data_IF_085589306901
#
_entry.id   IF_085589306901
#
_cell.length_a   1.000
_cell.length_b   1.000
_cell.length_c   1.000
_cell.angle_alpha   90.00
_cell.angle_beta   90.00
_cell.angle_gamma   90.00
#
_symmetry.space_group_name_H-M   'P 1'
#
loop_
_entity.id
_entity.type
_entity.pdbx_description
1 polymer ?
#
# COMPACT_ATOMS: atom_id res chain seq x y z
N UNK A 1 -21.17 -11.80 -23.75
CA UNK A 1 -20.26 -11.60 -22.78
C UNK A 1 -19.36 -10.49 -22.90
N UNK A 2 -19.55 -9.98 -22.00
CA UNK A 2 -18.71 -8.47 -21.37
C UNK A 2 -17.68 -8.67 -21.03
N UNK A 3 -16.41 -7.96 -22.12
CA UNK A 3 -15.07 -8.53 -21.94
C UNK A 3 -14.84 -7.44 -20.58
N UNK A 4 -13.45 -7.21 -20.78
CA UNK A 4 -12.49 -6.31 -19.25
C UNK A 4 -11.38 -5.79 -19.71
N UNK A 5 -11.32 -4.41 -19.80
CA UNK A 5 -10.54 -3.59 -20.36
C UNK A 5 -9.09 -3.50 -19.02
N UNK A 6 -7.79 -4.21 -19.57
CA UNK A 6 -6.87 -4.09 -19.11
C UNK A 6 -6.02 -3.26 -18.80
N UNK A 7 -5.47 -2.14 -17.94
CA UNK A 7 -4.27 -1.21 -18.04
C UNK A 7 -3.06 -2.03 -16.95
N UNK A 8 -2.00 -1.70 -17.05
CA UNK A 8 -0.79 -1.83 -16.07
C UNK A 8 0.58 -0.87 -16.35
N UNK A 9 0.71 -0.86 -14.71
CA UNK A 9 1.88 0.05 -14.33
C UNK A 9 3.01 -0.81 -13.62
N UNK A 10 4.33 0.08 -13.21
CA UNK A 10 5.39 -1.00 -12.90
C UNK A 10 5.25 0.34 -11.53
N UNK A 11 5.28 -0.11 -10.32
CA UNK A 11 5.76 1.07 -9.38
C UNK A 11 5.64 -0.08 -7.83
N UNK A 12 6.15 0.67 -6.82
CA UNK A 12 6.79 -0.36 -5.69
C UNK A 12 7.11 -1.45 -5.37
N UNK A 13 8.04 -1.47 -6.90
CA UNK A 13 8.79 -3.03 -7.09
C UNK A 13 7.93 -3.84 -7.46
N UNK A 14 6.62 -3.79 -7.69
CA UNK A 14 5.63 -4.87 -8.60
C UNK A 14 5.02 -4.23 -9.97
N UNK A 15 4.18 -5.11 -10.50
CA UNK A 15 3.02 -4.19 -11.42
C UNK A 15 1.68 -4.30 -11.02
N UNK A 16 1.23 -3.20 -11.10
CA UNK A 16 0.19 -2.76 -11.00
C UNK A 16 -0.83 -2.88 -11.87
N UNK A 17 -2.48 -3.56 -11.85
CA UNK A 17 -3.48 -3.78 -12.76
C UNK A 17 -4.46 -2.72 -12.30
N UNK A 18 -5.08 -1.98 -13.56
CA UNK A 18 -6.14 -1.49 -13.10
C UNK A 18 -6.89 -2.47 -13.80
N UNK A 19 -8.76 -2.88 -13.76
CA UNK A 19 -9.13 -3.73 -14.56
C UNK A 19 -10.67 -3.34 -14.23
N UNK A 20 -11.27 -3.03 -16.04
CA UNK A 20 -12.90 -2.57 -15.81
C UNK A 20 -13.65 -3.23 -16.78
N UNK A 21 -14.91 -3.51 -16.62
CA UNK A 21 -15.79 -3.96 -17.57
C UNK A 21 -15.42 -2.55 -18.97
N UNK A 22 -15.59 -3.63 -20.08
CA UNK A 22 -15.45 -2.68 -21.38
C UNK A 22 -16.72 -1.68 -21.41
N UNK A 23 -17.57 -1.95 -21.13
CA UNK A 23 -18.54 -0.87 -20.75
C UNK A 23 -18.47 0.61 -19.73
N UNK A 24 -17.17 0.88 -19.26
CA UNK A 24 -16.79 2.07 -18.00
C UNK A 24 -16.01 3.01 -19.42
N UNK A 25 -17.17 4.11 -19.46
CA UNK A 25 -16.07 4.93 -20.55
C UNK A 25 -15.02 5.90 -19.83
N UNK A 26 -13.77 5.82 -20.91
CA UNK A 26 -12.54 6.81 -20.42
C UNK A 26 -11.76 5.47 -19.71
N UNK A 27 -11.69 4.46 -19.45
CA UNK A 27 -11.19 3.60 -18.48
C UNK A 27 -9.74 3.75 -18.50
N UNK A 28 -8.94 3.78 -19.47
CA UNK A 28 -7.77 4.24 -19.89
C UNK A 28 -7.19 5.94 -18.94
N UNK A 29 -7.79 7.15 -18.89
CA UNK A 29 -8.00 7.94 -18.61
C UNK A 29 -8.02 7.83 -16.57
N UNK A 30 -8.87 7.03 -16.69
CA UNK A 30 -8.82 6.16 -15.07
C UNK A 30 -7.86 5.95 -14.46
N UNK A 31 -7.64 4.55 -15.72
CA UNK A 31 -6.06 4.41 -15.07
C UNK A 31 -5.08 4.93 -14.94
N UNK A 32 -4.81 5.76 -16.04
CA UNK A 32 -3.49 6.79 -15.88
C UNK A 32 -3.83 7.46 -14.24
N UNK A 33 -4.61 8.22 -14.27
CA UNK A 33 -5.22 8.85 -13.06
C UNK A 33 -4.35 8.20 -11.68
N UNK A 34 -4.91 6.73 -11.78
CA UNK A 34 -4.64 5.66 -10.76
C UNK A 34 -3.15 5.87 -10.64
N UNK A 35 -2.46 5.03 -11.84
CA UNK A 35 -0.84 5.28 -11.57
C UNK A 35 0.05 6.62 -11.66
N UNK A 36 -0.73 7.55 -11.52
CA UNK A 36 0.02 8.72 -11.55
C UNK A 36 -0.66 8.61 -9.58
N UNK A 37 -1.45 8.40 -8.87
CA UNK A 37 -1.72 8.34 -7.69
C UNK A 37 -0.62 7.44 -6.86
N UNK A 38 -0.37 5.97 -7.86
CA UNK A 38 0.38 4.87 -6.77
C UNK A 38 1.96 5.38 -7.02
N UNK A 39 2.53 5.81 -8.33
CA UNK A 39 3.74 7.19 -8.45
C UNK A 39 3.67 7.75 -7.16
N UNK A 40 2.86 8.85 -6.80
CA UNK A 40 2.65 9.92 -5.83
C UNK A 40 2.87 9.26 -4.41
N UNK A 41 2.57 8.04 -4.11
CA UNK A 41 2.39 7.20 -2.94
C UNK A 41 3.87 6.62 -2.75
N UNK A 42 4.29 6.16 -3.84
CA UNK A 42 5.54 5.58 -4.44
C UNK A 42 7.19 6.36 -3.63
N UNK A 43 6.69 7.73 -3.56
CA UNK A 43 7.77 9.10 -3.56
C UNK A 43 7.43 9.38 -2.44
N UNK A 44 6.27 9.22 -1.73
CA UNK A 44 5.70 9.37 -0.71
C UNK A 44 6.29 8.45 0.58
N UNK A 45 6.40 7.00 0.44
CA UNK A 45 6.78 6.23 1.30
C UNK A 45 7.99 5.40 1.38
N UNK A 46 8.94 5.47 -0.50
CA UNK A 46 9.83 4.90 -0.51
C UNK A 46 10.81 5.00 0.50
N UNK A 47 11.64 3.70 0.88
CA UNK A 47 12.85 4.17 1.64
C UNK A 47 14.26 4.06 0.38
N UNK A 48 14.52 4.06 -0.43
CA UNK A 48 14.92 3.61 -1.16
C UNK A 48 14.91 4.51 -2.63
N UNK A 49 14.24 5.51 -2.63
CA UNK A 49 14.76 6.61 -2.88
C UNK A 49 14.87 8.17 -2.44
N UNK A 50 15.94 8.41 -2.72
CA UNK A 50 16.68 9.25 -1.87
C UNK A 50 15.84 10.96 -1.85
N UNK A 51 15.39 10.94 -2.49
CA UNK A 51 14.39 12.34 -2.79
C UNK A 51 13.11 12.06 -1.62
N UNK A 52 12.75 11.17 -1.66
CA UNK A 52 11.22 10.49 -0.86
C UNK A 52 11.33 11.17 0.51
N UNK A 53 10.21 11.71 1.05
CA UNK A 53 9.89 12.01 2.64
C UNK A 53 10.59 11.32 3.38
N UNK A 54 10.27 9.96 3.27
CA UNK A 54 10.36 8.71 3.87
C UNK A 54 11.86 8.44 4.24
N UNK A 55 12.91 8.68 2.92
CA UNK A 55 14.14 8.89 2.77
C UNK A 55 15.12 10.44 3.78
N UNK A 56 14.01 11.12 3.67
CA UNK A 56 14.36 12.58 4.53
C UNK A 56 14.89 12.09 5.98
N UNK A 57 13.41 11.65 5.86
CA UNK A 57 12.93 11.11 7.74
C UNK A 57 14.27 10.75 8.41
N UNK A 58 14.17 9.22 7.81
CA UNK A 58 15.49 8.46 7.99
C UNK A 58 16.70 9.23 7.91
N UNK A 59 17.80 9.91 7.40
CA UNK A 59 18.54 10.82 7.57
C UNK A 59 18.50 11.76 8.88
N UNK A 60 17.49 12.64 9.14
CA UNK A 60 17.24 14.03 9.79
C UNK A 60 16.88 13.42 11.12
N UNK A 61 15.22 12.49 11.57
CA UNK A 61 14.95 12.76 12.58
C UNK A 61 15.35 12.10 13.83
N UNK A 62 16.73 11.26 13.59
CA UNK A 62 17.57 10.96 14.62
C UNK A 62 18.24 12.31 15.16
N UNK A 63 18.57 13.33 14.25
CA UNK A 63 19.11 14.65 14.74
C UNK A 63 18.12 16.21 15.35
N UNK A 64 17.25 16.03 14.50
CA UNK A 64 16.24 16.85 15.26
C UNK A 64 15.11 16.41 14.52
N UNK A 65 13.95 17.29 15.00
CA UNK A 65 12.31 16.90 14.91
C UNK A 65 12.20 17.53 13.28
N UNK A 66 11.60 16.81 12.75
CA UNK A 66 11.22 16.91 10.97
C UNK A 66 10.05 17.30 11.22
N UNK A 67 9.71 17.96 10.66
CA UNK A 67 8.01 18.25 10.09
C UNK A 67 7.96 17.81 8.75
N UNK A 68 6.70 16.90 8.86
CA UNK A 68 5.87 15.93 7.42
C UNK A 68 4.86 16.87 7.16
N UNK A 69 4.54 16.35 6.21
CA UNK A 69 3.04 16.53 5.24
C UNK A 69 1.88 15.55 6.32
N UNK A 70 0.73 16.35 6.43
CA UNK A 70 -0.75 15.84 7.02
C UNK A 70 -0.84 14.30 6.46
N UNK A 71 -0.58 14.03 5.55
CA UNK A 71 -1.09 12.97 4.76
C UNK A 71 -0.51 11.61 5.46
N UNK A 72 1.38 11.90 6.04
CA UNK A 72 2.40 10.89 6.15
C UNK A 72 1.93 10.49 7.51
N UNK A 73 1.77 12.33 8.43
CA UNK A 73 1.80 11.98 9.73
C UNK A 73 0.44 11.22 10.26
N UNK A 74 -1.34 10.92 9.43
CA UNK A 74 -1.95 10.61 9.72
C UNK A 74 -1.22 8.98 9.33
N UNK A 75 -0.73 8.66 8.11
CA UNK A 75 -0.76 7.31 7.71
C UNK A 75 0.36 7.04 8.82
N UNK A 76 1.06 7.75 9.97
CA UNK A 76 2.16 7.32 11.01
C UNK A 76 1.24 7.13 12.28
N UNK A 77 -0.11 7.67 12.26
CA UNK A 77 -0.94 7.61 13.72
C UNK A 77 -1.47 6.30 12.98
N UNK A 78 -1.99 5.44 12.52
CA UNK A 78 -2.53 4.90 11.83
C UNK A 78 -1.66 3.16 12.48
N UNK A 79 -0.42 3.36 12.14
CA UNK A 79 0.77 2.74 12.13
C UNK A 79 1.00 2.46 13.36
N UNK A 80 1.02 3.49 14.10
CA UNK A 80 1.15 3.62 15.95
C UNK A 80 -0.55 2.76 16.44
N UNK A 81 -1.34 2.57 15.98
CA UNK A 81 -2.54 2.24 16.31
C UNK A 81 -2.51 0.70 15.93
N UNK A 82 -2.07 0.19 15.23
CA UNK A 82 -1.74 -1.13 14.40
C UNK A 82 -0.53 -1.91 15.32
N UNK A 83 0.82 -0.85 15.54
CA UNK A 83 1.65 -1.63 16.48
C UNK A 83 1.41 -1.76 17.80
N UNK A 84 0.45 -0.74 18.17
CA UNK A 84 -0.03 -1.03 19.79
C UNK A 84 -0.82 -2.09 19.46
N UNK A 85 -1.79 -2.35 18.89
CA UNK A 85 -2.85 -3.33 18.73
C UNK A 85 -2.36 -5.02 19.14
N UNK A 86 -0.77 -4.61 18.07
CA UNK A 86 -0.33 -6.20 17.38
C UNK A 86 0.54 -6.54 18.38
N UNK A 87 1.21 -5.68 19.56
CA UNK A 87 1.89 -5.78 20.60
C UNK A 87 3.21 -5.88 20.06
N UNK A 88 3.45 -5.12 18.94
CA UNK A 88 4.51 -4.99 18.20
C UNK A 88 5.10 -5.84 17.46
N UNK A 89 4.27 -6.86 16.75
CA UNK A 89 4.45 -7.74 15.69
C UNK A 89 4.13 -7.12 14.09
N UNK A 90 3.41 -6.28 14.01
CA UNK A 90 3.35 -5.20 13.02
C UNK A 90 4.54 -3.80 13.16
N UNK A 91 5.61 -3.93 12.47
CA UNK A 91 6.38 -2.81 13.10
C UNK A 91 6.63 -2.19 11.92
N UNK A 92 6.49 -0.62 11.35
CA UNK A 92 6.83 0.09 10.57
C UNK A 92 8.06 0.78 10.60
N UNK A 93 8.82 0.46 11.69
CA UNK A 93 10.19 1.21 12.02
C UNK A 93 11.34 -0.01 12.54
N UNK A 94 12.14 -0.39 11.66
CA UNK A 94 12.97 -1.13 11.71
C UNK A 94 14.77 -1.16 12.10
N UNK A 95 15.27 -1.78 12.33
CA UNK A 95 16.80 -2.01 12.13
C UNK A 95 17.49 -3.14 11.53
N UNK A 96 18.76 -3.35 10.69
CA UNK A 96 19.01 -4.11 10.42
C UNK A 96 19.63 -5.33 11.72
N UNK A 97 19.29 -6.69 10.90
CA UNK A 97 19.33 -7.33 11.87
C UNK A 97 20.27 -7.28 13.19
N UNK A 98 20.10 -7.84 14.52
CA UNK A 98 20.99 -7.71 15.52
C UNK A 98 20.84 -6.57 16.32
N UNK A 99 20.23 -5.34 15.96
CA UNK A 99 19.78 -4.21 16.61
C UNK A 99 18.46 -4.49 17.20
N UNK A 100 17.94 -3.54 18.48
CA UNK A 100 16.71 -3.40 19.18
C UNK A 100 15.86 -2.33 18.93
N UNK A 101 15.61 -1.29 17.65
CA UNK A 101 14.64 -0.33 17.74
C UNK A 101 13.42 -0.89 17.01
N UNK A 102 12.54 -0.10 17.28
CA UNK A 102 11.18 -0.41 17.33
C UNK A 102 10.00 1.03 17.37
N UNK A 103 8.83 0.77 16.51
CA UNK A 103 8.22 2.51 16.06
C UNK A 103 7.51 2.91 17.75
N UNK A 104 7.93 2.34 18.59
CA UNK A 104 7.19 2.61 19.78
C UNK A 104 8.88 3.74 20.38
N UNK A 105 9.95 3.77 19.81
CA UNK A 105 10.81 5.18 19.66
C UNK A 105 10.60 5.92 19.06
N UNK A 106 9.12 5.83 18.93
CA UNK A 106 9.15 7.62 17.55
C UNK A 106 8.30 8.49 18.39
N UNK A 107 8.55 9.59 18.47
CA UNK A 107 7.79 10.59 19.02
C UNK A 107 7.15 10.93 17.82
N UNK A 108 6.16 11.28 17.64
CA UNK A 108 4.98 11.88 16.90
C UNK A 108 4.39 13.13 17.64
N UNK A 109 4.31 14.73 17.04
CA UNK A 109 4.16 15.63 17.67
C UNK A 109 2.75 16.14 16.80
N UNK A 110 1.06 15.88 17.35
CA UNK A 110 0.36 16.28 16.74
C UNK A 110 -0.07 18.02 16.12
N UNK A 111 0.59 18.52 17.25
CA UNK A 111 0.66 20.08 17.01
C UNK A 111 1.27 20.71 16.24
N UNK A 112 2.48 20.32 15.85
CA UNK A 112 3.65 20.33 15.35
C UNK A 112 3.72 19.93 13.58
N UNK A 113 3.13 18.63 13.56
CA UNK A 113 3.16 17.83 12.86
C UNK A 113 4.53 17.16 12.47
N UNK A 114 5.45 16.69 13.66
CA UNK A 114 7.05 16.82 13.60
C UNK A 114 6.85 15.38 13.97
N UNK A 115 8.01 14.28 13.38
CA UNK A 115 8.52 13.55 13.79
C UNK A 115 9.97 13.60 14.18
N UNK A 116 10.39 12.45 15.58
CA UNK A 116 11.19 12.37 15.57
C UNK A 116 12.21 11.05 16.45
N UNK A 117 13.12 10.51 16.45
CA UNK A 117 13.40 9.48 17.31
C UNK A 117 15.05 9.85 17.76
N UNK A 118 16.15 9.35 18.77
CA UNK A 118 16.96 9.53 19.05
C UNK A 118 17.91 7.95 18.96
N UNK A 119 17.59 7.18 17.62
CA UNK A 119 18.28 6.24 17.38
C UNK A 119 18.52 6.66 16.15
N UNK A 120 19.88 6.67 15.34
CA UNK A 120 20.44 7.02 14.08
C UNK A 120 20.17 5.51 13.00
N UNK A 121 20.26 4.22 13.90
CA UNK A 121 19.68 3.48 13.11
C UNK A 121 18.62 2.81 12.75
N UNK A 122 17.30 3.29 13.43
CA UNK A 122 15.73 3.25 13.11
C UNK A 122 15.97 4.10 11.55
N UNK A 123 15.11 2.63 10.99
CA UNK A 123 14.74 3.01 9.51
C UNK A 123 13.19 2.52 9.81
N UNK A 124 12.63 3.64 9.29
CA UNK A 124 10.96 3.84 8.65
C UNK A 124 11.00 3.06 7.58
N UNK A 125 10.22 2.09 7.08
CA UNK A 125 9.93 1.08 6.48
C UNK A 125 8.52 0.62 6.30
N UNK A 126 7.64 1.23 5.18
CA UNK A 126 6.30 1.19 4.77
C UNK A 126 6.01 -0.35 3.79
N UNK A 127 6.73 -1.11 3.87
CA UNK A 127 7.32 -1.90 2.80
C UNK A 127 5.63 -3.03 2.95
N UNK A 128 5.09 -3.16 4.45
CA UNK A 128 4.01 -3.99 4.65
C UNK A 128 2.98 -3.39 5.16
N UNK A 129 3.12 -2.23 4.77
CA UNK A 129 1.38 -1.21 4.27
C UNK A 129 1.32 -0.45 3.18
N UNK A 130 2.51 0.05 2.85
CA UNK A 130 2.28 1.17 1.47
C UNK A 130 1.61 0.85 0.02
N UNK A 131 1.56 -0.66 -0.07
CA UNK A 131 0.71 -1.37 -1.21
C UNK A 131 -0.82 -1.05 -0.79
N UNK A 132 -0.93 -1.29 0.42
CA UNK A 132 -2.63 -1.23 1.05
C UNK A 132 -3.03 0.09 1.18
N UNK A 133 -2.32 1.28 1.59
CA UNK A 133 -2.49 2.53 1.05
C UNK A 133 -2.23 3.15 -0.08
N UNK A 134 -1.85 2.70 -0.57
CA UNK A 134 -1.96 2.74 -2.66
C UNK A 134 -3.12 2.71 -2.82
N UNK A 135 -3.88 1.35 -2.92
CA UNK A 135 -4.72 0.67 -3.18
C UNK A 135 -6.26 1.77 -2.37
N UNK A 136 -5.70 2.05 -1.30
CA UNK A 136 -6.86 3.00 0.05
C UNK A 136 -7.17 4.30 -1.13
N UNK A 137 -6.15 5.03 -1.41
CA UNK A 137 -5.87 6.10 -2.14
C UNK A 137 -6.50 6.18 -3.45
N UNK A 138 -6.36 5.05 -4.52
CA UNK A 138 -7.23 4.47 -5.77
C UNK A 138 -8.65 4.16 -5.64
N UNK A 139 -8.55 4.11 -4.03
CA UNK A 139 -10.33 3.89 -3.72
C UNK A 139 -10.86 5.39 -3.86
N UNK A 140 -10.55 6.07 -3.39
CA UNK A 140 -10.54 7.57 -3.10
C UNK A 140 -10.73 8.55 -4.07
N UNK A 141 -9.97 8.24 -5.21
CA UNK A 141 -9.99 8.55 -6.57
C UNK A 141 -11.03 8.13 -7.51
N UNK A 142 -11.29 6.90 -7.26
CA UNK A 142 -12.35 5.85 -8.36
C UNK A 142 -13.39 6.41 -7.70
N UNK A 143 -14.03 6.50 -6.47
CA UNK A 143 -14.88 6.65 -5.75
C UNK A 143 -15.44 8.61 -6.66
N UNK A 144 -14.61 9.03 -6.21
CA UNK A 144 -14.30 10.76 -6.45
C UNK A 144 -14.85 10.91 -8.26
N UNK A 145 -14.58 10.19 -8.76
CA UNK A 145 -14.68 10.22 -10.58
C UNK A 145 -16.06 9.35 -10.83
N UNK A 146 -16.96 8.79 -10.07
CA UNK A 146 -18.10 8.13 -10.19
C UNK A 146 -17.94 6.56 -10.64
N UNK A 147 -16.48 5.86 -10.14
CA UNK A 147 -16.49 5.06 -10.80
C UNK A 147 -16.89 3.42 -9.81
N UNK A 148 -18.08 2.77 -10.84
CA UNK A 148 -19.07 2.10 -9.29
C UNK A 148 -17.94 0.32 -9.30
N UNK A 149 -17.31 0.11 -10.58
CA UNK A 149 -16.98 -1.13 -11.10
C UNK A 149 -15.80 -1.39 -11.90
N UNK A 150 -14.40 -1.78 -10.72
CA UNK A 150 -13.60 -1.38 -10.82
C UNK A 150 -12.44 -2.83 -10.26
N UNK A 151 -11.42 -2.98 -10.42
CA UNK A 151 -10.42 -3.95 -9.70
C UNK A 151 -9.00 -3.57 -9.88
N UNK A 152 -8.80 -3.33 -8.63
CA UNK A 152 -6.83 -2.68 -9.06
C UNK A 152 -6.22 -3.75 -7.98
N UNK A 153 -5.16 -4.05 -8.25
CA UNK A 153 -4.27 -4.76 -7.20
C UNK A 153 -2.76 -4.77 -8.15
N UNK A 154 -1.86 -4.53 -6.23
CA UNK A 154 -0.78 -4.72 -6.53
C UNK A 154 0.05 -5.63 -6.79
N UNK A 155 0.91 -6.29 -7.31
CA UNK A 155 1.19 -7.98 -7.56
C UNK A 155 0.02 -8.94 -7.18
N UNK A 156 0.57 -9.76 -6.20
CA UNK A 156 -0.28 -10.98 -6.02
C UNK A 156 -0.93 -10.83 -4.74
N UNK A 157 -0.18 -9.64 -4.24
CA UNK A 157 -0.35 -9.44 -2.22
C UNK A 157 -1.26 -8.67 -1.79
N UNK A 158 -2.25 -8.00 -2.86
CA UNK A 158 -2.93 -6.65 -2.58
C UNK A 158 -3.95 -6.19 -3.58
N UNK A 159 -5.27 -6.25 -3.29
CA UNK A 159 -6.17 -6.57 -4.03
C UNK A 159 -7.49 -5.47 -3.63
N UNK A 160 -8.14 -4.66 -4.53
CA UNK A 160 -9.33 -3.84 -4.08
C UNK A 160 -10.30 -3.99 -5.05
N UNK A 161 -11.47 -4.47 -4.63
CA UNK A 161 -12.16 -4.49 -5.82
C UNK A 161 -13.95 -3.27 -5.90
N UNK A 162 -14.35 -2.90 -6.25
CA UNK A 162 -15.15 -1.94 -6.51
C UNK A 162 -16.25 -2.31 -7.18
N UNK A 163 -17.45 -2.43 -6.93
CA UNK A 163 -18.72 -2.72 -7.51
C UNK A 163 -19.06 -3.87 -7.36
N UNK A 164 -19.54 -4.85 -8.64
CA UNK A 164 -20.48 -5.83 -8.91
C UNK A 164 -19.60 -7.13 -9.33
N UNK A 165 -18.36 -6.90 -10.38
CA UNK A 165 -18.06 -7.34 -11.30
C UNK A 165 -18.40 -7.50 -12.95
N UNK A 166 -17.89 -8.33 -13.30
CA UNK A 166 -18.21 -8.54 -14.59
C UNK A 166 -19.64 -9.79 -14.48
N UNK A 167 -19.65 -10.30 -12.93
CA UNK A 167 -20.96 -11.30 -13.24
C UNK A 167 -21.96 -11.04 -12.52
N UNK A 168 -21.99 -9.74 -11.68
CA UNK A 168 -22.88 -9.52 -10.71
C UNK A 168 -22.81 -9.76 -9.29
N UNK A 169 -21.61 -10.58 -9.14
CA UNK A 169 -21.71 -11.32 -7.63
C UNK A 169 -20.20 -10.84 -7.14
N UNK A 170 -19.57 -10.05 -7.71
CA UNK A 170 -18.58 -9.34 -6.87
C UNK A 170 -17.20 -9.64 -8.10
N UNK A 171 -16.27 -9.03 -7.90
CA UNK A 171 -15.18 -9.92 -8.72
C UNK A 171 -14.23 -10.54 -8.13
N UNK A 172 -13.78 -11.68 -8.87
CA UNK A 172 -13.63 -13.32 -8.87
C UNK A 172 -12.20 -12.61 -8.59
N UNK A 173 -11.78 -13.23 -7.06
CA UNK A 173 -10.10 -12.96 -6.55
C UNK A 173 -9.80 -14.58 -6.50
N UNK A 174 -8.42 -15.21 -7.05
CA UNK A 174 -7.74 -16.30 -6.75
C UNK A 174 -6.85 -16.68 -5.31
N UNK A 175 -7.04 -16.86 -4.36
CA UNK A 175 -6.37 -17.45 -3.02
C UNK A 175 -5.64 -18.88 -3.92
N UNK A 176 -4.60 -18.80 -3.49
CA UNK A 176 -3.40 -20.01 -3.79
C UNK A 176 -2.63 -20.22 -2.98
N UNK A 177 -2.64 -21.71 -2.42
CA UNK A 177 -2.15 -22.00 -1.29
C UNK A 177 -1.72 -23.42 -1.52
N UNK A 178 -0.48 -23.50 -2.01
CA UNK A 178 -0.15 -24.88 -2.74
C UNK A 178 -0.43 -25.13 -3.87
N UNK A 179 -1.21 -25.97 -4.33
CA UNK A 179 -1.62 -26.44 -5.58
C UNK A 179 -3.04 -26.49 -5.71
N UNK A 180 -3.86 -26.30 -4.18
CA UNK A 180 -5.31 -25.55 -4.47
C UNK A 180 -5.06 -23.95 -4.20
N UNK A 181 -6.52 -23.64 -5.51
CA UNK A 181 -6.57 -22.45 -5.84
C UNK A 181 -8.09 -22.15 -4.93
N UNK A 182 -8.41 -21.17 -4.35
CA UNK A 182 -9.62 -21.22 -4.03
C UNK A 182 -10.32 -19.67 -4.44
N UNK A 183 -11.28 -19.53 -5.07
CA UNK A 183 -12.11 -18.18 -5.53
C UNK A 183 -12.91 -18.11 -5.06
N UNK A 184 -12.73 -16.39 -4.35
CA UNK A 184 -13.53 -15.16 -3.60
C UNK A 184 -14.22 -14.32 -4.01
N UNK A 185 -15.00 -13.93 -4.34
CA UNK A 185 -15.74 -12.96 -4.59
C UNK A 185 -15.80 -11.54 -3.95
N UNK A 186 -14.88 -10.59 -4.31
CA UNK A 186 -14.94 -9.31 -3.38
C UNK A 186 -15.94 -8.37 -4.07
N UNK A 187 -16.82 -7.83 -3.05
CA UNK A 187 -17.56 -6.89 -3.52
C UNK A 187 -17.53 -5.37 -2.31
N UNK A 188 -17.29 -4.03 -3.12
CA UNK A 188 -16.44 -3.02 -2.17
C UNK A 188 -15.18 -3.36 -1.55
N UNK A 189 -14.59 -4.52 -1.32
CA UNK A 189 -13.64 -4.74 0.09
C UNK A 189 -12.03 -5.00 -0.81
N UNK A 190 -11.06 -4.89 -0.09
CA UNK A 190 -9.82 -4.83 0.18
C UNK A 190 -9.72 -6.24 0.47
N UNK A 191 -8.44 -6.73 -0.07
CA UNK A 191 -7.95 -8.22 0.32
C UNK A 191 -6.21 -7.85 0.60
N UNK A 192 -5.88 -8.76 1.49
CA UNK A 192 -4.26 -8.52 1.43
C UNK A 192 -3.90 -9.59 1.70
N UNK A 193 -2.52 -10.59 1.38
CA UNK A 193 -2.22 -11.52 1.98
C UNK A 193 -0.47 -11.65 2.01
N UNK A 194 -0.08 -12.04 3.55
CA UNK A 194 1.32 -12.02 3.55
C UNK A 194 1.44 -13.54 3.74
N UNK A 195 3.02 -13.64 2.85
CA UNK A 195 3.60 -15.00 2.77
C UNK A 195 5.28 -15.46 3.30
N UNK A 196 5.40 -16.34 3.67
CA UNK A 196 6.77 -16.52 4.16
C UNK A 196 7.27 -17.16 2.52
N UNK A 197 8.37 -16.35 2.18
CA UNK A 197 8.94 -16.70 0.83
C UNK A 197 10.23 -18.01 1.26
N UNK A 198 9.24 -19.35 0.67
CA UNK A 198 10.66 -19.96 0.32
C UNK A 198 11.20 -20.37 -0.52
N UNK A 199 12.59 -20.36 -0.74
CA UNK A 199 12.82 -20.00 -2.14
C UNK A 199 13.29 -21.61 -2.87
N UNK A 200 12.54 -22.68 -2.44
CA UNK A 200 12.41 -23.75 -3.22
C UNK A 200 11.14 -23.47 -4.19
N UNK A 201 11.05 -22.85 -4.54
CA UNK A 201 9.99 -23.40 -5.83
C UNK A 201 10.02 -22.28 -7.07
N UNK A 202 11.52 -21.87 -7.24
CA UNK A 202 12.18 -21.14 -8.52
C UNK A 202 12.87 -22.46 -9.17
N UNK A 203 12.82 -23.85 -9.27
CA UNK A 203 13.67 -24.60 -10.12
C UNK A 203 12.70 -25.13 -11.24
#
# INVERSE_FOLDING_TARGET
MNGLLRYSHRAMATLFEAVFPETEQGAQSVAETLFEEIDRIENLLSRFDPTSEVSRINREASKEAVRIDSELFDLLEVCRDYWEKTDGAFDPAGCLPGRATHFGQIELNERERTIRFDHPELILDFGAVGKGYALLRCQKKLRKMGIENALVHGGTSSVLAIGPGPSGQGWPVGLRHSEDETKINLLDQSLSASAVHSPEKER
#
